data_IF_204348822096
#
_entry.id   IF_204348822096
#
_cell.length_a   1.000
_cell.length_b   1.000
_cell.length_c   1.000
_cell.angle_alpha   90.00
_cell.angle_beta   90.00
_cell.angle_gamma   90.00
#
_symmetry.space_group_name_H-M   'P 1'
#
loop_
_entity.id
_entity.type
_entity.pdbx_description
1 polymer ?
#
# COMPACT_ATOMS: atom_id res chain seq x y z
N UNK A 1 -15.07 -6.01 -65.35
CA UNK A 1 -15.37 -5.14 -63.78
C UNK A 1 -16.39 -4.35 -63.26
N UNK A 2 -17.72 -4.71 -62.73
CA UNK A 2 -18.97 -3.74 -62.82
C UNK A 2 -18.70 -3.18 -61.93
N UNK A 3 -18.95 -1.90 -62.19
CA UNK A 3 -18.76 -0.54 -61.12
C UNK A 3 -19.46 -0.95 -59.98
N UNK A 4 -21.20 -1.95 -60.06
CA UNK A 4 -21.52 -2.15 -58.57
C UNK A 4 -20.55 -3.16 -57.86
N UNK A 5 -19.84 -4.33 -58.31
CA UNK A 5 -18.60 -5.32 -58.00
C UNK A 5 -17.93 -4.82 -57.10
N UNK A 6 -17.27 -3.35 -58.03
CA UNK A 6 -16.37 -2.61 -56.93
C UNK A 6 -16.59 -2.10 -55.33
N UNK A 7 -18.19 -1.05 -55.41
CA UNK A 7 -19.00 -0.41 -55.01
C UNK A 7 -18.93 -1.46 -53.59
N UNK A 8 -19.06 -2.80 -53.98
CA UNK A 8 -19.79 -4.49 -52.93
C UNK A 8 -18.57 -4.45 -52.26
N UNK A 9 -17.38 -4.74 -53.00
CA UNK A 9 -16.18 -4.71 -52.30
C UNK A 9 -15.74 -3.68 -51.13
N UNK A 10 -15.62 -2.36 -51.81
CA UNK A 10 -15.57 -1.68 -50.90
C UNK A 10 -15.90 -1.48 -49.88
N UNK A 11 -17.33 -1.40 -49.73
CA UNK A 11 -18.34 -1.38 -48.81
C UNK A 11 -17.97 -2.81 -47.76
N UNK A 12 -17.85 -3.89 -48.36
CA UNK A 12 -17.61 -5.45 -47.84
C UNK A 12 -16.01 -4.77 -46.69
N UNK A 13 -15.03 -4.52 -47.16
CA UNK A 13 -13.64 -3.98 -46.68
C UNK A 13 -13.42 -3.26 -46.05
N UNK A 14 -14.57 -2.11 -46.02
CA UNK A 14 -14.90 -1.21 -44.65
C UNK A 14 -15.41 -1.77 -43.44
N UNK A 15 -16.26 -2.59 -43.64
CA UNK A 15 -17.00 -3.01 -43.03
C UNK A 15 -16.23 -3.89 -41.91
N UNK A 16 -15.03 -4.84 -42.71
CA UNK A 16 -14.11 -5.75 -42.11
C UNK A 16 -13.09 -4.95 -41.36
N UNK A 17 -12.16 -3.94 -42.01
CA UNK A 17 -11.90 -3.03 -41.19
C UNK A 17 -12.20 -2.16 -40.04
N UNK A 18 -14.02 -1.91 -39.67
CA UNK A 18 -13.69 -1.27 -38.58
C UNK A 18 -14.80 -2.18 -37.92
N UNK A 19 -15.27 -3.44 -38.10
CA UNK A 19 -14.71 -4.66 -37.28
C UNK A 19 -13.44 -5.14 -36.54
N UNK A 20 -12.26 -5.09 -37.42
CA UNK A 20 -10.92 -5.26 -36.58
C UNK A 20 -10.74 -4.77 -35.74
N UNK A 21 -10.67 -3.19 -36.34
CA UNK A 21 -10.54 -2.05 -35.52
C UNK A 21 -11.36 -1.57 -33.89
N UNK A 22 -12.39 -2.18 -34.03
CA UNK A 22 -13.06 -2.46 -32.91
C UNK A 22 -13.06 -3.84 -31.45
N UNK A 23 -12.31 -5.00 -32.90
CA UNK A 23 -11.53 -6.60 -31.95
C UNK A 23 -10.68 -5.62 -31.12
N UNK A 24 -9.43 -4.85 -31.93
CA UNK A 24 -8.22 -4.19 -31.48
C UNK A 24 -8.40 -3.21 -30.17
N UNK A 25 -9.55 -2.68 -30.07
CA UNK A 25 -9.77 -1.71 -29.20
C UNK A 25 -10.33 -2.32 -27.95
N UNK A 26 -11.27 -3.39 -28.26
CA UNK A 26 -11.87 -4.08 -27.05
C UNK A 26 -10.81 -5.33 -26.51
N UNK A 27 -10.05 -6.01 -27.24
CA UNK A 27 -8.80 -6.62 -26.70
C UNK A 27 -7.82 -5.67 -26.29
N UNK A 28 -7.35 -4.30 -26.31
CA UNK A 28 -6.72 -3.73 -25.40
C UNK A 28 -7.05 -3.02 -24.52
N UNK A 29 -8.61 -3.03 -24.07
CA UNK A 29 -9.48 -2.68 -22.89
C UNK A 29 -9.47 -3.81 -22.34
N UNK A 30 -9.78 -4.91 -22.41
CA UNK A 30 -9.54 -6.74 -21.82
C UNK A 30 -8.19 -6.56 -21.49
N UNK A 31 -7.28 -6.54 -22.11
CA UNK A 31 -5.64 -6.77 -21.53
C UNK A 31 -5.72 -5.71 -20.63
N UNK A 32 -5.72 -4.59 -20.68
CA UNK A 32 -5.45 -4.07 -19.68
C UNK A 32 -6.48 -4.07 -18.64
N UNK A 33 -7.68 -4.79 -18.73
CA UNK A 33 -8.56 -4.43 -17.18
C UNK A 33 -7.91 -6.23 -16.45
N UNK A 34 -7.43 -6.85 -17.58
CA UNK A 34 -6.88 -8.08 -16.66
C UNK A 34 -5.66 -7.74 -16.44
N UNK A 35 -5.17 -6.87 -16.78
CA UNK A 35 -3.43 -6.31 -16.25
C UNK A 35 -3.62 -5.92 -14.75
N UNK A 36 -4.69 -4.74 -14.48
CA UNK A 36 -4.99 -4.49 -13.65
C UNK A 36 -5.46 -5.36 -12.23
N UNK A 37 -6.43 -6.32 -12.96
CA UNK A 37 -7.08 -7.81 -12.42
C UNK A 37 -6.02 -8.47 -11.12
N UNK A 38 -4.44 -8.56 -12.24
CA UNK A 38 -3.79 -9.23 -11.74
C UNK A 38 -3.13 -8.64 -10.69
N UNK A 39 -2.90 -7.34 -10.77
CA UNK A 39 -2.26 -6.39 -9.89
C UNK A 39 -2.32 -6.44 -8.10
N UNK A 40 -4.11 -5.96 -8.58
CA UNK A 40 -5.00 -6.18 -7.43
C UNK A 40 -4.87 -7.59 -6.55
N UNK A 41 -4.97 -8.57 -7.48
CA UNK A 41 -5.00 -10.05 -6.80
C UNK A 41 -3.66 -10.33 -6.29
N UNK A 42 -2.65 -10.14 -6.79
CA UNK A 42 -0.98 -9.68 -6.20
C UNK A 42 -1.09 -8.82 -4.87
N UNK A 43 -1.74 -7.80 -5.12
CA UNK A 43 -1.63 -7.12 -4.19
C UNK A 43 -2.46 -7.77 -2.73
N UNK A 44 -3.39 -7.95 -2.61
CA UNK A 44 -4.30 -8.64 -1.76
C UNK A 44 -3.84 -10.03 -1.28
N UNK A 45 -3.13 -10.81 -1.92
CA UNK A 45 -2.74 -12.14 -1.43
C UNK A 45 -1.23 -11.57 -0.62
N UNK A 46 -0.25 -10.76 -0.92
CA UNK A 46 1.07 -9.83 -0.28
C UNK A 46 0.04 -9.36 1.30
N UNK A 47 -1.07 -8.46 1.21
CA UNK A 47 -1.71 -8.04 2.02
C UNK A 47 -2.36 -9.36 3.25
N UNK A 48 -2.01 -10.74 2.65
CA UNK A 48 -2.75 -12.24 3.21
C UNK A 48 -2.27 -12.16 3.78
N UNK A 49 -0.73 -12.30 3.35
CA UNK A 49 0.52 -12.98 4.03
C UNK A 49 0.89 -11.62 4.80
N UNK A 50 1.25 -10.56 4.98
CA UNK A 50 1.55 -10.04 5.49
C UNK A 50 0.63 -9.47 6.70
N UNK A 51 -1.16 -9.97 6.81
CA UNK A 51 -1.76 -9.90 7.92
C UNK A 51 -1.25 -11.20 8.72
N UNK A 52 -1.01 -12.56 8.33
CA UNK A 52 -0.53 -13.69 8.77
C UNK A 52 0.43 -13.24 9.74
N UNK A 53 1.64 -12.66 9.02
CA UNK A 53 3.15 -12.05 9.34
C UNK A 53 2.73 -11.15 10.59
N UNK A 54 2.14 -10.25 10.68
CA UNK A 54 1.52 -8.64 11.97
C UNK A 54 0.36 -10.12 12.94
N UNK A 55 0.05 -10.48 12.93
CA UNK A 55 -0.80 -11.93 13.53
C UNK A 55 0.40 -12.49 14.57
N UNK A 56 1.39 -13.31 13.66
CA UNK A 56 2.24 -13.93 14.72
C UNK A 56 3.16 -13.13 15.36
N UNK A 57 3.57 -11.75 14.71
CA UNK A 57 4.23 -10.75 15.86
C UNK A 57 3.27 -10.58 17.07
N UNK A 58 2.30 -10.16 17.03
CA UNK A 58 1.56 -9.98 18.19
C UNK A 58 1.55 -10.93 19.24
N UNK A 59 1.28 -12.35 18.38
CA UNK A 59 1.35 -13.49 19.97
C UNK A 59 2.85 -13.04 20.48
N UNK A 60 3.72 -12.95 19.28
CA UNK A 60 5.53 -12.72 19.85
C UNK A 60 5.52 -11.89 21.19
N UNK A 61 5.00 -10.59 20.99
CA UNK A 61 4.85 -9.75 21.69
C UNK A 61 4.20 -9.71 22.76
N UNK A 62 2.96 -10.47 22.60
CA UNK A 62 2.25 -10.63 23.75
C UNK A 62 2.61 -11.62 24.76
N UNK A 63 3.46 -12.57 24.55
CA UNK A 63 4.14 -13.45 24.66
C UNK A 63 5.17 -12.68 25.68
N UNK A 64 5.86 -12.24 24.86
CA UNK A 64 7.32 -11.59 25.69
C UNK A 64 6.45 -10.23 26.70
N UNK A 65 5.68 -9.64 26.63
CA UNK A 65 4.83 -8.95 27.48
C UNK A 65 4.40 -9.60 28.85
N UNK A 66 4.00 -10.71 28.91
CA UNK A 66 3.33 -11.32 29.54
C UNK A 66 4.19 -12.83 30.42
N UNK A 67 5.82 -12.46 29.61
CA UNK A 67 6.73 -13.01 30.49
C UNK A 67 7.57 -11.82 31.31
N UNK A 68 7.47 -12.17 32.53
CA UNK A 68 8.26 -11.31 33.75
C UNK A 68 7.37 -10.37 34.44
N UNK A 69 7.90 -9.88 35.99
CA UNK A 69 7.16 -9.53 36.64
C UNK A 69 6.47 -7.87 36.19
N UNK A 70 5.57 -7.88 36.83
CA UNK A 70 4.49 -6.22 36.66
C UNK A 70 5.74 -4.96 36.71
N UNK A 71 6.42 -5.13 36.32
CA UNK A 71 7.46 -3.47 36.26
C UNK A 71 7.45 -3.08 35.11
N UNK A 72 7.45 -1.87 34.69
CA UNK A 72 7.23 -0.65 33.82
C UNK A 72 8.90 -0.90 33.54
N UNK A 73 9.40 -1.63 32.42
CA UNK A 73 11.17 -1.53 31.96
C UNK A 73 10.56 -0.66 30.19
N UNK A 74 11.90 -0.29 30.18
CA UNK A 74 11.80 0.82 28.63
C UNK A 74 11.38 -0.51 27.60
N UNK A 75 11.83 -1.65 27.87
CA UNK A 75 11.44 -2.71 26.55
C UNK A 75 10.08 -3.19 26.62
N UNK A 76 9.04 -3.10 28.12
CA UNK A 76 8.20 -3.42 27.81
C UNK A 76 6.84 -1.98 26.77
N UNK A 77 7.48 -1.07 27.59
CA UNK A 77 6.61 -0.18 27.10
C UNK A 77 7.17 0.01 25.59
N UNK A 78 7.77 -0.05 24.97
CA UNK A 78 8.28 -0.41 23.74
C UNK A 78 7.37 -1.39 22.83
N UNK A 79 7.50 -2.79 23.50
CA UNK A 79 6.81 -3.35 23.37
C UNK A 79 5.60 -3.74 23.15
N UNK A 80 4.97 -2.64 23.93
CA UNK A 80 3.62 -2.16 24.07
C UNK A 80 3.14 -1.18 22.83
N UNK A 81 4.36 -0.28 22.67
CA UNK A 81 4.07 0.83 21.24
C UNK A 81 3.96 -0.25 19.56
N UNK A 82 5.29 -0.87 19.84
CA UNK A 82 5.14 -1.88 18.58
C UNK A 82 4.13 -2.65 18.47
N UNK A 83 3.22 -3.52 19.48
CA UNK A 83 1.78 -3.70 19.64
C UNK A 83 0.78 -3.05 19.05
N UNK A 84 0.77 -1.86 19.05
CA UNK A 84 -0.31 -0.91 18.92
C UNK A 84 0.35 -0.43 17.32
N UNK A 85 1.24 -0.18 16.88
CA UNK A 85 1.52 -0.75 15.27
C UNK A 85 1.17 -1.27 14.51
N UNK A 86 1.79 -2.82 15.04
CA UNK A 86 1.21 -4.31 14.63
C UNK A 86 -0.35 -4.70 14.68
N UNK A 87 -1.26 -3.81 15.47
CA UNK A 87 -2.54 -4.19 15.43
C UNK A 87 -3.56 -3.08 14.35
N UNK A 88 -2.20 -2.07 14.48
CA UNK A 88 -3.03 -1.23 13.38
C UNK A 88 -2.48 -1.65 11.79
N UNK A 89 -1.29 -2.36 11.53
CA UNK A 89 -0.85 -3.62 10.46
C UNK A 89 -1.81 -3.87 9.94
N UNK A 90 -2.29 -4.77 11.29
CA UNK A 90 -3.31 -6.31 11.20
C UNK A 90 -4.46 -5.16 10.47
N UNK A 91 -5.36 -4.38 11.05
CA UNK A 91 -6.91 -3.69 10.84
C UNK A 91 -6.46 -3.16 9.89
N UNK A 92 -5.56 -2.62 9.02
CA UNK A 92 -4.96 -1.97 7.93
C UNK A 92 -5.10 -2.54 6.62
N UNK A 93 -4.45 -4.00 6.82
CA UNK A 93 -4.67 -5.47 6.08
C UNK A 93 -5.37 -5.77 5.43
N UNK A 94 -6.13 -6.07 6.42
CA UNK A 94 -7.90 -6.57 6.49
C UNK A 94 -8.36 -5.71 5.98
N UNK A 95 -8.46 -4.05 6.21
CA UNK A 95 -9.22 -3.14 5.38
C UNK A 95 -8.95 -3.40 4.27
N UNK A 96 -7.70 -3.51 3.84
CA UNK A 96 -7.60 -2.73 2.42
C UNK A 96 -7.93 -4.32 1.57
N UNK A 97 -7.93 -5.75 1.67
CA UNK A 97 -7.72 -6.70 1.32
C UNK A 97 -9.76 -7.00 1.00
N UNK A 98 -10.41 -5.74 2.04
CA UNK A 98 -12.25 -6.05 2.07
C UNK A 98 -12.23 -4.88 1.20
N UNK A 99 -11.72 -3.75 0.90
CA UNK A 99 -11.75 -2.85 -0.18
C UNK A 99 -11.26 -3.48 -1.42
N UNK A 100 -10.46 -4.50 -1.74
CA UNK A 100 -9.98 -5.26 -2.68
C UNK A 100 -10.91 -5.88 -3.16
N UNK A 101 -11.15 -6.04 -2.67
CA UNK A 101 -12.37 -7.80 -2.78
C UNK A 101 -13.99 -6.97 -3.26
N UNK A 102 -14.18 -5.94 -2.75
CA UNK A 102 -15.07 -4.74 -3.64
C UNK A 102 -15.35 -4.17 -5.17
N UNK A 103 -14.15 -4.56 -5.37
CA UNK A 103 -13.64 -4.69 -6.63
C UNK A 103 -14.60 -4.86 -7.64
N UNK A 104 -15.71 -4.78 -8.18
CA UNK A 104 -16.11 -5.69 -9.36
C UNK A 104 -16.20 -4.88 -10.62
N UNK A 105 -15.62 -5.45 -11.45
CA UNK A 105 -15.33 -5.02 -12.79
C UNK A 105 -16.46 -5.30 -13.88
N UNK A 106 -17.55 -5.73 -13.26
CA UNK A 106 -18.67 -5.73 -14.28
C UNK A 106 -20.18 -4.21 -13.70
N UNK A 107 -18.88 -3.42 -12.83
CA UNK A 107 -20.12 -2.44 -12.29
C UNK A 107 -19.58 -1.28 -13.57
N UNK A 108 -20.78 -0.25 -13.38
CA UNK A 108 -20.11 1.04 -14.44
C UNK A 108 -18.72 1.69 -14.04
N UNK A 109 -18.27 2.39 -15.00
CA UNK A 109 -16.93 2.86 -15.31
C UNK A 109 -16.48 3.76 -13.97
N UNK A 110 -17.54 4.39 -13.98
CA UNK A 110 -17.46 5.36 -12.53
C UNK A 110 -17.54 4.27 -11.01
N UNK A 111 -17.74 4.02 -10.89
CA UNK A 111 -17.97 3.25 -9.89
C UNK A 111 -16.69 2.27 -9.33
N UNK A 112 -16.53 1.28 -10.22
CA UNK A 112 -15.01 0.55 -10.60
C UNK A 112 -13.99 1.87 -10.18
N UNK A 113 -13.67 2.87 -10.87
CA UNK A 113 -12.67 3.96 -10.45
C UNK A 113 -13.12 4.59 -9.50
N UNK A 114 -14.20 4.79 -8.61
CA UNK A 114 -14.39 5.22 -7.34
C UNK A 114 -13.91 3.67 -6.21
N UNK A 115 -14.08 2.74 -6.18
CA UNK A 115 -13.38 1.90 -5.60
C UNK A 115 -12.22 1.40 -5.61
N UNK A 116 -11.55 1.71 -6.48
CA UNK A 116 -10.28 1.76 -7.38
C UNK A 116 -8.87 2.72 -6.52
N UNK A 117 -9.73 3.65 -6.56
CA UNK A 117 -9.43 4.98 -5.58
C UNK A 117 -9.06 4.83 -4.44
N UNK A 118 -10.47 4.86 -3.64
CA UNK A 118 -10.72 4.07 -2.28
C UNK A 118 -9.82 2.94 -1.74
N UNK A 119 -9.60 2.00 -2.82
CA UNK A 119 -7.76 1.22 -2.59
C UNK A 119 -6.32 1.92 -2.49
N UNK A 120 -6.32 2.72 -3.31
CA UNK A 120 -5.24 3.75 -2.97
C UNK A 120 -5.06 4.36 -2.00
N UNK A 121 -6.25 5.23 -1.51
CA UNK A 121 -6.03 6.13 -0.86
C UNK A 121 -5.88 5.29 0.74
N UNK A 122 -6.58 3.79 0.74
CA UNK A 122 -6.23 3.42 2.17
C UNK A 122 -5.07 2.72 2.34
N UNK A 123 -4.29 2.24 1.00
CA UNK A 123 -2.99 1.97 0.91
C UNK A 123 -2.25 2.74 1.48
N UNK A 124 -2.19 4.21 0.77
CA UNK A 124 -1.13 6.04 0.96
C UNK A 124 -1.58 5.78 2.76
N UNK A 125 -2.95 5.80 2.89
CA UNK A 125 -2.79 5.99 4.31
C UNK A 125 -2.60 4.76 5.31
N UNK A 126 -2.52 3.49 5.36
CA UNK A 126 -1.64 2.50 5.68
C UNK A 126 -0.49 2.71 5.42
N UNK A 127 0.58 2.97 4.26
CA UNK A 127 1.84 3.07 4.80
C UNK A 127 2.07 4.65 5.28
N UNK A 128 1.53 5.38 5.48
CA UNK A 128 1.76 6.49 6.23
C UNK A 128 1.56 6.17 7.95
N UNK A 129 0.62 5.81 8.03
CA UNK A 129 0.67 5.02 9.18
C UNK A 129 1.79 4.03 9.58
N UNK A 130 2.18 3.49 9.43
CA UNK A 130 3.12 2.39 9.28
C UNK A 130 4.42 3.06 8.95
N UNK A 131 4.82 4.04 8.68
CA UNK A 131 5.96 5.00 8.20
C UNK A 131 6.46 5.39 9.53
N UNK A 132 5.04 5.92 10.27
CA UNK A 132 4.98 6.45 11.72
C UNK A 132 5.95 5.17 12.76
N UNK A 133 6.04 4.40 12.05
CA UNK A 133 6.89 3.32 13.42
C UNK A 133 7.98 3.21 13.06
N UNK A 134 8.33 4.09 11.83
CA UNK A 134 10.05 3.75 11.80
C UNK A 134 10.97 4.49 12.61
N UNK A 135 10.24 5.76 13.46
CA UNK A 135 10.98 5.88 14.87
C UNK A 135 11.18 5.11 15.68
N UNK A 136 10.61 4.12 15.76
CA UNK A 136 11.06 2.94 17.26
C UNK A 136 11.92 1.97 16.08
N UNK A 137 12.61 2.01 15.34
CA UNK A 137 13.78 1.67 14.52
C UNK A 137 14.45 0.24 15.92
N UNK A 138 14.89 0.98 16.60
CA UNK A 138 15.51 0.02 17.90
C UNK A 138 14.48 -0.58 18.61
N UNK A 139 13.39 -0.49 18.65
CA UNK A 139 12.33 -1.62 19.47
C UNK A 139 12.31 -2.70 18.79
N UNK A 140 12.34 -2.94 17.12
CA UNK A 140 12.47 -4.23 16.71
C UNK A 140 13.90 -5.04 16.95
N UNK A 141 14.85 -4.28 17.08
CA UNK A 141 16.18 -4.61 17.34
C UNK A 141 16.14 -5.03 18.57
N UNK A 142 15.95 -4.32 19.65
CA UNK A 142 16.24 -5.04 21.23
C UNK A 142 15.07 -6.14 21.42
N UNK A 143 13.83 -5.98 20.92
CA UNK A 143 12.87 -7.27 20.92
C UNK A 143 13.36 -8.66 20.14
N UNK A 144 13.69 -7.85 18.98
CA UNK A 144 13.62 -9.22 18.17
C UNK A 144 15.06 -9.95 18.66
N UNK A 145 16.33 -9.52 18.99
CA UNK A 145 17.23 -10.36 19.70
C UNK A 145 17.04 -10.80 21.01
N UNK A 146 16.06 -10.21 21.75
CA UNK A 146 15.79 -10.49 23.18
C UNK A 146 14.92 -11.83 22.20
N UNK A 147 13.63 -11.90 21.85
CA UNK A 147 12.84 -12.93 21.83
C UNK A 147 13.51 -13.99 20.97
N UNK A 148 14.17 -13.96 19.62
CA UNK A 148 15.12 -14.45 18.99
C UNK A 148 16.28 -14.93 19.64
N UNK A 149 17.10 -15.16 20.51
CA UNK A 149 18.27 -15.71 20.81
C UNK A 149 18.48 -15.47 22.02
N UNK A 150 17.62 -14.54 22.82
CA UNK A 150 17.84 -14.66 24.66
C UNK A 150 18.88 -13.40 25.12
N UNK A 151 18.68 -12.93 24.11
CA UNK A 151 19.77 -11.74 24.30
C UNK A 151 19.14 -10.50 24.36
N UNK A 152 19.71 -9.66 25.58
CA UNK A 152 19.02 -8.49 26.04
C UNK A 152 20.00 -7.34 25.63
N UNK A 153 20.35 -6.93 24.81
CA UNK A 153 20.87 -5.94 24.10
C UNK A 153 20.93 -4.96 24.59
N UNK A 154 19.60 -4.38 25.04
CA UNK A 154 19.53 -3.11 25.84
C UNK A 154 20.47 -3.02 27.38
N UNK A 155 20.63 -3.96 28.08
CA UNK A 155 21.36 -3.95 29.23
C UNK A 155 23.14 -4.21 28.83
N UNK A 156 23.31 -3.91 27.48
CA UNK A 156 24.80 -4.01 27.15
C UNK A 156 25.26 -2.67 26.49
N UNK A 157 24.23 -1.76 26.35
CA UNK A 157 24.76 -0.03 25.71
C UNK A 157 25.18 0.37 27.17
N UNK A 158 26.23 1.31 26.34
CA UNK A 158 26.61 2.50 27.17
C UNK A 158 25.92 3.78 26.82
N UNK A 159 25.74 4.79 27.85
CA UNK A 159 24.82 5.79 28.17
C UNK A 159 24.52 6.45 27.06
N UNK A 160 25.75 7.09 26.43
CA UNK A 160 26.42 7.67 25.25
C UNK A 160 25.52 7.01 24.19
N UNK A 161 25.50 5.79 24.20
CA UNK A 161 24.14 5.12 22.83
C UNK A 161 23.07 5.12 23.21
N UNK A 162 22.83 4.90 24.06
CA UNK A 162 21.29 5.30 24.50
C UNK A 162 20.50 7.14 24.23
N UNK A 163 21.87 7.68 24.72
CA UNK A 163 21.79 8.85 24.07
C UNK A 163 21.37 9.38 22.90
N UNK A 164 22.36 8.88 22.04
CA UNK A 164 22.75 9.14 20.34
C UNK A 164 21.61 8.03 19.71
N UNK A 165 21.04 7.27 20.78
CA UNK A 165 19.98 6.62 20.45
C UNK A 165 18.59 7.23 19.88
N UNK A 166 18.48 7.75 21.48
CA UNK A 166 17.04 8.87 21.68
C UNK A 166 17.08 9.92 20.65
N UNK A 167 18.17 10.89 20.51
CA UNK A 167 18.34 11.97 20.07
C UNK A 167 17.69 11.10 18.45
N UNK A 168 18.40 10.51 17.72
CA UNK A 168 17.82 9.90 16.46
C UNK A 168 16.61 9.23 16.06
N UNK A 169 15.82 8.60 17.44
CA UNK A 169 14.39 8.51 16.92
C UNK A 169 13.55 9.64 16.85
N UNK A 170 14.00 10.48 17.64
CA UNK A 170 13.10 12.03 17.68
C UNK A 170 13.32 12.43 16.14
N UNK A 171 14.86 12.24 16.00
CA UNK A 171 14.85 13.25 14.32
C UNK A 171 14.04 12.42 13.03
N UNK A 172 14.22 11.13 13.50
CA UNK A 172 13.50 10.71 12.67
C UNK A 172 11.75 10.27 12.62
N UNK A 173 11.38 10.94 14.01
CA UNK A 173 10.01 10.89 14.00
C UNK A 173 9.46 12.49 13.30
N UNK A 174 10.67 13.22 13.11
CA UNK A 174 10.23 14.77 12.77
C UNK A 174 10.45 14.64 11.46
N UNK A 175 11.10 13.98 11.13
CA UNK A 175 11.28 13.52 9.37
C UNK A 175 9.66 12.62 8.88
N UNK A 176 9.22 11.59 9.30
CA UNK A 176 8.54 10.92 9.12
C UNK A 176 7.33 11.74 9.19
N UNK A 177 6.80 12.29 10.64
CA UNK A 177 6.00 13.35 9.97
C UNK A 177 5.48 14.42 9.42
N UNK A 178 6.54 14.94 9.13
CA UNK A 178 6.73 15.94 7.70
C UNK A 178 6.73 15.27 6.47
N UNK A 179 7.33 13.97 6.22
CA UNK A 179 6.93 13.11 5.23
C UNK A 179 5.11 13.00 5.12
N UNK A 180 4.93 12.52 5.94
CA UNK A 180 3.19 11.96 5.94
C UNK A 180 2.51 12.68 5.79
N UNK A 181 2.71 14.20 6.05
CA UNK A 181 2.37 15.68 6.05
C UNK A 181 1.87 16.09 4.44
N UNK A 182 3.20 15.83 3.92
CA UNK A 182 3.37 15.95 2.69
C UNK A 182 2.80 15.09 1.69
N UNK A 183 2.82 13.64 1.91
CA UNK A 183 2.53 12.58 0.69
C UNK A 183 0.68 12.52 1.16
N UNK A 184 0.15 13.63 0.15
CA UNK A 184 -1.60 13.42 -0.02
C UNK A 184 -1.14 13.45 -1.89
N UNK A 185 -2.56 13.20 -2.38
CA UNK A 185 -2.56 13.25 -3.48
C UNK A 185 -2.98 14.64 -4.21
N UNK A 186 -3.29 15.65 -3.19
CA UNK A 186 -3.32 17.40 -3.05
C UNK A 186 -2.39 17.60 -3.61
N UNK A 187 -0.82 17.06 -3.27
CA UNK A 187 0.18 17.73 -3.26
C UNK A 187 1.08 16.46 -4.65
N UNK A 188 0.53 16.04 -5.56
CA UNK A 188 0.91 15.47 -6.49
C UNK A 188 1.34 16.20 -7.65
N UNK A 189 0.96 17.25 -7.50
CA UNK A 189 1.84 18.43 -8.56
C UNK A 189 3.39 18.38 -7.98
N UNK A 190 4.42 17.84 -7.05
CA UNK A 190 5.52 17.67 -6.64
C UNK A 190 5.92 16.52 -7.09
N UNK A 191 7.20 16.83 -8.00
CA UNK A 191 7.68 15.17 -8.49
C UNK A 191 8.05 14.07 -7.91
N UNK A 192 8.69 14.18 -6.93
CA UNK A 192 8.86 13.21 -5.53
C UNK A 192 7.75 12.73 -4.76
N UNK A 193 6.83 13.52 -4.35
CA UNK A 193 5.66 13.07 -3.87
C UNK A 193 4.39 11.93 -4.78
N UNK A 194 4.64 12.68 -6.48
CA UNK A 194 4.22 11.53 -6.78
C UNK A 194 4.83 10.75 -7.53
N UNK A 195 6.09 10.65 -7.75
CA UNK A 195 7.61 9.25 -7.61
C UNK A 195 7.02 8.62 -6.59
N UNK A 196 6.45 8.70 -5.61
CA UNK A 196 6.73 7.80 -4.06
C UNK A 196 5.18 7.94 -3.82
N UNK A 197 4.02 8.36 -4.13
CA UNK A 197 2.76 7.64 -4.17
C UNK A 197 2.73 6.96 -5.40
N UNK A 198 3.28 7.19 -6.64
CA UNK A 198 3.63 6.01 -7.67
C UNK A 198 3.99 4.89 -7.38
N UNK A 199 5.43 4.83 -6.50
CA UNK A 199 5.80 3.64 -6.00
C UNK A 199 5.06 2.85 -4.70
N UNK A 200 4.34 3.71 -4.18
CA UNK A 200 3.95 3.12 -3.20
C UNK A 200 1.95 2.19 -3.66
N UNK A 201 1.99 3.11 -3.91
CA UNK A 201 0.11 2.62 -5.14
C UNK A 201 0.35 1.68 -5.90
N UNK A 202 0.81 1.86 -7.04
CA UNK A 202 1.62 1.89 -8.57
C UNK A 202 1.15 2.73 -9.63
N UNK A 203 1.82 2.81 -10.43
CA UNK A 203 1.88 4.08 -11.19
C UNK A 203 0.39 3.52 -12.10
N UNK A 204 -0.07 2.78 -12.68
CA UNK A 204 -1.47 2.52 -13.30
C UNK A 204 -2.18 3.17 -12.45
N UNK A 205 -2.22 2.93 -11.05
CA UNK A 205 -3.13 2.98 -10.16
C UNK A 205 -3.34 4.03 -9.50
N UNK A 206 -2.17 5.16 -9.86
CA UNK A 206 -2.39 6.43 -9.71
C UNK A 206 -3.03 7.22 -10.70
N UNK A 207 -3.17 6.93 -11.95
CA UNK A 207 -3.29 7.94 -13.08
C UNK A 207 -4.95 7.52 -13.02
N UNK A 208 -5.53 6.50 -12.36
CA UNK A 208 -6.79 5.99 -11.90
C UNK A 208 -7.31 7.34 -11.09
N UNK A 209 -6.27 7.26 -10.22
CA UNK A 209 -7.05 8.07 -8.84
C UNK A 209 -6.78 9.77 -9.40
N UNK A 210 -5.97 10.26 -9.50
CA UNK A 210 -5.91 11.38 -10.47
C UNK A 210 -7.28 12.00 -11.36
N UNK A 211 -7.27 10.92 -12.54
CA UNK A 211 -8.28 11.25 -13.23
C UNK A 211 -9.96 11.80 -12.46
N UNK A 212 -10.38 10.45 -11.46
CA UNK A 212 -11.31 10.70 -10.44
C UNK A 212 -10.97 12.21 -9.85
N UNK A 213 -10.00 12.61 -9.26
CA UNK A 213 -10.01 13.93 -8.34
C UNK A 213 -10.11 15.10 -8.88
N UNK A 214 -9.61 14.74 -10.56
CA UNK A 214 -9.71 15.83 -11.48
C UNK A 214 -10.99 16.40 -11.56
N UNK A 215 -12.20 15.12 -12.22
CA UNK A 215 -13.53 15.69 -12.32
C UNK A 215 -13.76 16.20 -11.25
N UNK A 216 -13.83 15.30 -10.03
CA UNK A 216 -14.32 16.13 -8.76
C UNK A 216 -13.89 18.02 -8.41
N UNK A 217 -12.77 18.02 -8.69
CA UNK A 217 -12.41 19.46 -8.43
C UNK A 217 -13.22 20.28 -9.29
N UNK A 218 -13.38 20.09 -10.36
CA UNK A 218 -13.58 20.44 -11.92
C UNK A 218 -15.17 21.09 -11.38
#
# INVERSE_FOLDING_TARGET
MNLDEMKNTWVQQESQNAAAITIDQRTLVEMKINKQMQQLRAMKWARIIESVLFFCILILLGQYIAQGEFTLSATKVSALILSVFAIIGLAGNIGQVILIAKVDYSQPINELQKNIYQVCCHKLQLTKLLLMSTPFYLAYVFIGFDVLFGIALFQHLESHMVWFYSVSSVLLLIVTVWLSAKLNYKNIHTDWVKNTIQFIVGERLVNVAQFINNIESS
#
